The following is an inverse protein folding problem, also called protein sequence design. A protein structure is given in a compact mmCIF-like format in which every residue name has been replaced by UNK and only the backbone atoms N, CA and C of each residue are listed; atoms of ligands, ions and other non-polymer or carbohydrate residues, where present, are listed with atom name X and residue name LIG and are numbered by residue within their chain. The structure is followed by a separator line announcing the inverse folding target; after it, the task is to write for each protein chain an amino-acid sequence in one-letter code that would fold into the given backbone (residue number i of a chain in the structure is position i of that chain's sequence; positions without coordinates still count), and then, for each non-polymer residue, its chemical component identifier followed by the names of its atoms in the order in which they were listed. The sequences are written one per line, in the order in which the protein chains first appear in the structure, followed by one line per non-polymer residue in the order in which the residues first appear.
data_IF_329976838163
#
_entry.id   IF_329976838163
#
_cell.length_a   1.000
_cell.length_b   1.000
_cell.length_c   1.000
_cell.angle_alpha   90.00
_cell.angle_beta   90.00
_cell.angle_gamma   90.00
#
_symmetry.space_group_name_H-M   'P 1'
#
loop_
_entity.id
_entity.type
_entity.pdbx_description
1 polymer ?
#
# COMPACT_ATOMS: atom_id res chain seq x y z
N UNK A 1 -10.08 16.76 20.82
CA UNK A 1 -9.90 15.60 20.16
C UNK A 1 -8.92 14.63 20.43
N UNK A 2 -9.01 13.39 20.39
CA UNK A 2 -7.83 12.73 20.89
C UNK A 2 -6.84 12.11 19.62
N UNK A 3 -5.98 11.79 19.77
CA UNK A 3 -4.80 11.35 18.56
C UNK A 3 -4.94 9.91 19.14
N UNK A 4 -4.49 9.02 18.27
CA UNK A 4 -3.68 7.81 17.69
C UNK A 4 -2.94 7.25 18.78
N UNK A 5 -2.04 8.29 19.57
CA UNK A 5 -0.83 7.92 20.78
C UNK A 5 -1.81 7.93 21.97
N UNK A 6 -2.49 8.98 22.36
CA UNK A 6 -3.71 9.43 23.72
C UNK A 6 -4.51 8.71 23.76
N UNK A 7 -5.71 8.04 23.07
CA UNK A 7 -6.72 7.60 22.65
C UNK A 7 -7.25 6.34 23.75
N UNK A 8 -6.03 5.38 23.81
CA UNK A 8 -6.02 4.41 24.72
C UNK A 8 -6.06 4.66 25.89
N UNK A 9 -5.45 5.68 26.15
CA UNK A 9 -5.46 5.90 28.38
C UNK A 9 -6.30 6.96 28.16
N UNK A 10 -7.13 7.52 27.80
CA UNK A 10 -8.23 8.39 27.62
C UNK A 10 -9.37 8.53 28.16
N UNK A 11 -10.22 8.91 29.11
CA UNK A 11 -11.61 8.34 29.57
C UNK A 11 -12.37 8.94 28.20
N UNK A 12 -13.08 8.09 27.90
CA UNK A 12 -14.42 8.58 27.29
C UNK A 12 -16.03 8.37 28.04
N UNK A 13 -16.96 8.92 27.90
CA UNK A 13 -18.06 8.45 28.06
C UNK A 13 -18.91 8.56 26.76
N UNK A 14 -20.06 7.49 27.14
CA UNK A 14 -21.14 7.40 25.66
C UNK A 14 -22.61 8.32 26.24
N UNK A 15 -22.76 9.44 25.25
CA UNK A 15 -24.15 9.94 25.49
C UNK A 15 -25.45 9.71 25.97
N UNK A 16 -25.46 8.11 25.19
CA UNK A 16 -26.55 7.53 24.93
C UNK A 16 -26.70 6.30 26.14
N UNK A 17 -25.74 5.67 26.07
CA UNK A 17 -26.03 4.60 27.44
C UNK A 17 -25.41 5.00 28.68
N UNK A 18 -24.61 5.96 29.06
CA UNK A 18 -23.66 6.54 30.15
C UNK A 18 -22.74 5.56 30.44
N UNK A 19 -22.22 4.65 29.21
CA UNK A 19 -20.61 3.83 29.55
C UNK A 19 -19.78 4.73 29.58
N UNK A 20 -18.71 4.75 30.45
CA UNK A 20 -17.45 5.61 30.97
C UNK A 20 -16.71 3.91 31.26
N UNK A 21 -15.18 4.68 30.69
CA UNK A 21 -14.27 3.30 29.99
C UNK A 21 -13.12 4.50 29.43
N UNK A 22 -11.90 3.35 29.36
CA UNK A 22 -10.72 4.11 28.43
C UNK A 22 -10.84 4.08 27.23
N UNK A 23 -10.74 4.75 26.35
CA UNK A 23 -10.27 4.47 24.74
C UNK A 23 -10.12 3.27 24.05
N UNK A 24 -9.27 2.41 25.34
CA UNK A 24 -8.85 1.00 24.86
C UNK A 24 -9.93 -0.10 24.96
N UNK A 25 -11.37 0.46 25.62
CA UNK A 25 -11.95 -0.40 26.20
C UNK A 25 -13.19 -0.42 24.94
N UNK A 26 -13.47 0.77 24.30
CA UNK A 26 -13.86 1.21 22.70
C UNK A 26 -13.41 0.40 21.82
N UNK A 27 -14.87 0.16 21.13
CA UNK A 27 -14.71 -0.32 19.73
C UNK A 27 -14.37 0.16 18.85
N UNK A 28 -13.47 -0.14 18.11
CA UNK A 28 -12.72 0.50 16.88
C UNK A 28 -13.49 0.00 15.70
N UNK A 29 -14.06 1.05 14.91
CA UNK A 29 -14.58 0.41 13.82
C UNK A 29 -13.99 1.37 12.54
N UNK A 30 -14.99 2.49 11.74
CA UNK A 30 -14.14 2.45 10.36
C UNK A 30 -13.52 2.97 10.34
N UNK A 31 -12.56 2.67 9.36
CA UNK A 31 -11.15 3.05 9.08
C UNK A 31 -10.89 3.78 7.94
N UNK A 32 -10.70 5.58 8.26
CA UNK A 32 -10.53 6.35 7.25
C UNK A 32 -9.06 6.34 6.77
N UNK A 33 -8.75 7.30 5.62
CA UNK A 33 -7.63 7.17 5.22
C UNK A 33 -6.54 7.92 6.23
N UNK A 34 -7.42 8.93 7.51
CA UNK A 34 -6.47 9.61 8.01
C UNK A 34 -7.15 10.16 9.58
N UNK A 35 -8.63 8.96 9.88
CA UNK A 35 -8.75 8.70 10.88
C UNK A 35 -9.21 7.59 11.16
N UNK A 36 -10.26 7.29 12.37
CA UNK A 36 -10.64 6.35 12.70
C UNK A 36 -11.88 6.74 13.61
N UNK A 37 -13.27 5.37 13.95
CA UNK A 37 -14.20 5.41 14.47
C UNK A 37 -14.01 4.50 16.39
N UNK A 38 -14.21 5.66 17.25
CA UNK A 38 -14.33 4.82 17.97
C UNK A 38 -16.18 4.55 18.70
N UNK A 39 -16.16 3.66 19.14
CA UNK A 39 -17.72 3.10 19.38
C UNK A 39 -17.63 2.80 20.93
N UNK A 40 -19.28 2.99 21.59
CA UNK A 40 -19.56 2.68 22.97
C UNK A 40 -19.72 1.24 22.43
N UNK A 41 -18.95 0.40 23.70
CA UNK A 41 -19.04 -1.28 23.41
C UNK A 41 -20.33 -1.60 24.03
N UNK A 42 -21.16 -0.52 24.81
CA UNK A 42 -22.36 -0.69 25.54
C UNK A 42 -23.29 -0.92 24.52
N UNK A 43 -23.50 0.12 23.91
CA UNK A 43 -24.68 0.52 22.78
C UNK A 43 -24.28 0.73 21.09
N UNK A 44 -23.36 0.47 21.13
CA UNK A 44 -22.92 0.58 19.63
C UNK A 44 -22.71 2.09 19.19
N UNK A 45 -22.92 3.03 20.04
CA UNK A 45 -23.20 4.27 19.35
C UNK A 45 -21.62 5.14 19.20
N UNK A 46 -21.83 6.15 18.26
CA UNK A 46 -20.25 6.41 18.60
C UNK A 46 -19.72 7.29 19.31
N UNK A 47 -18.85 7.30 19.76
CA UNK A 47 -17.96 7.86 20.88
C UNK A 47 -17.23 9.07 20.25
N UNK A 48 -16.46 9.07 19.64
CA UNK A 48 -15.28 10.32 18.85
C UNK A 48 -14.59 9.83 17.75
N UNK A 49 -13.92 10.85 16.74
CA UNK A 49 -13.14 10.39 15.38
C UNK A 49 -11.63 10.51 16.50
N UNK A 50 -11.40 9.65 16.09
CA UNK A 50 -9.49 9.69 16.52
C UNK A 50 -8.91 10.27 15.23
N UNK A 51 -8.12 10.72 14.95
CA UNK A 51 -7.12 11.35 13.84
C UNK A 51 -5.95 10.69 14.01
N UNK A 52 -5.66 10.32 13.13
CA UNK A 52 -3.86 10.01 12.30
C UNK A 52 -3.13 10.87 12.72
N UNK A 53 -1.66 10.56 13.03
CA UNK A 53 -0.85 11.63 12.70
C UNK A 53 -0.51 12.14 11.33
N UNK A 54 -0.23 13.41 10.46
CA UNK A 54 0.13 13.52 9.71
C UNK A 54 1.64 13.32 9.37
N UNK A 55 2.03 13.13 8.18
CA UNK A 55 3.56 13.13 7.83
C UNK A 55 4.48 13.90 8.65
N UNK A 56 3.88 14.92 8.27
CA UNK A 56 5.15 15.69 9.04
C UNK A 56 5.05 16.20 10.58
N UNK A 57 4.08 15.90 11.40
CA UNK A 57 4.05 15.55 12.55
C UNK A 57 4.67 14.61 13.18
N UNK A 58 4.78 13.25 12.48
CA UNK A 58 5.94 11.75 12.51
C UNK A 58 7.50 12.39 12.27
N UNK A 59 7.54 12.50 11.14
CA UNK A 59 8.99 13.35 11.02
C UNK A 59 9.49 14.29 11.95
N UNK A 60 8.58 14.90 12.07
CA UNK A 60 8.93 16.18 13.19
C UNK A 60 8.90 15.70 14.43
N UNK A 61 8.62 14.43 15.05
CA UNK A 61 8.40 13.61 16.52
C UNK A 61 9.97 12.85 16.14
N UNK A 62 9.72 12.28 15.21
CA UNK A 62 11.50 11.35 14.50
C UNK A 62 12.38 12.30 14.85
N UNK A 63 12.65 13.78 14.23
CA UNK A 63 13.47 14.27 14.43
C UNK A 63 14.36 14.67 16.15
N UNK A 64 13.19 14.83 16.47
CA UNK A 64 13.28 15.31 18.18
C UNK A 64 13.69 14.15 18.84
N UNK A 65 13.50 13.18 18.56
CA UNK A 65 13.51 11.53 18.94
C UNK A 65 15.13 10.90 18.61
N UNK A 66 15.92 11.99 17.75
CA UNK A 66 16.90 11.41 17.07
C UNK A 66 16.95 10.26 16.40
N UNK A 67 15.59 10.18 15.85
CA UNK A 67 15.27 8.55 14.72
C UNK A 67 14.95 8.87 13.58
N UNK A 68 15.38 10.07 13.10
CA UNK A 68 15.73 10.31 11.88
C UNK A 68 17.25 9.20 11.18
N UNK A 69 16.73 8.61 9.84
CA UNK A 69 17.85 8.42 8.97
C UNK A 69 18.86 9.89 8.72
N UNK A 70 19.86 9.21 7.78
CA UNK A 70 20.68 11.04 7.28
C UNK A 70 19.56 11.42 6.37
N UNK A 71 18.60 10.72 5.70
CA UNK A 71 17.96 10.98 4.74
C UNK A 71 16.58 12.01 5.38
N UNK A 72 16.15 12.19 6.62
CA UNK A 72 15.42 12.88 6.96
C UNK A 72 14.12 12.04 7.35
N UNK A 73 13.70 10.63 7.16
CA UNK A 73 12.58 9.77 7.06
C UNK A 73 13.00 9.14 8.72
N UNK A 74 11.58 9.14 9.17
CA UNK A 74 11.41 8.22 10.47
C UNK A 74 11.43 7.11 10.26
N UNK A 75 12.48 6.44 11.53
CA UNK A 75 12.66 4.96 11.22
C UNK A 75 11.40 4.18 12.49
N UNK A 76 10.49 4.16 11.33
CA UNK A 76 9.76 2.45 11.94
C UNK A 76 10.96 1.65 11.27
N UNK A 77 10.74 0.48 12.39
CA UNK A 77 11.23 -0.82 12.11
C UNK A 77 10.50 -1.95 11.11
N UNK A 78 10.95 -1.73 9.74
CA UNK A 78 10.71 -2.66 8.48
C UNK A 78 11.71 -2.62 8.21
N UNK A 79 11.96 -4.16 8.67
CA UNK A 79 13.59 -4.74 8.23
C UNK A 79 13.81 -5.15 6.54
N UNK A 80 14.60 -4.24 6.16
CA UNK A 80 15.72 -4.81 4.96
C UNK A 80 15.65 -6.48 5.18
N UNK A 81 15.89 -6.56 3.55
CA UNK A 81 16.98 -6.23 2.65
C UNK A 81 16.55 -6.27 1.37
N UNK A 82 17.72 -5.46 0.61
CA UNK A 82 18.54 -5.35 0.34
C UNK A 82 19.06 -3.76 -0.02
N UNK A 83 19.79 -2.88 0.34
CA UNK A 83 20.88 -2.06 0.00
C UNK A 83 21.11 -1.83 -1.34
N UNK A 84 20.61 -0.25 -2.01
CA UNK A 84 20.38 -0.16 -3.38
C UNK A 84 19.18 -0.02 -4.08
N UNK A 85 18.80 1.14 -4.12
CA UNK A 85 17.59 1.55 -4.97
C UNK A 85 16.25 1.57 -4.29
N UNK A 86 15.63 2.82 -4.84
CA UNK A 86 14.31 3.08 -3.52
C UNK A 86 13.36 1.97 -3.49
N UNK A 87 12.36 2.38 -2.21
CA UNK A 87 11.26 1.57 -2.23
C UNK A 87 10.21 0.62 -2.98
N UNK A 88 10.29 1.65 -4.13
CA UNK A 88 8.98 1.80 -5.41
C UNK A 88 10.35 1.87 -6.61
N UNK A 89 9.77 1.33 -7.93
CA UNK A 89 10.22 1.28 -9.03
C UNK A 89 9.64 2.63 -10.28
N UNK A 90 10.63 3.82 -10.07
CA UNK A 90 10.41 4.61 -11.04
C UNK A 90 11.36 4.86 -12.17
N UNK A 91 11.96 4.19 -12.02
CA UNK A 91 13.31 4.59 -13.27
C UNK A 91 14.12 2.75 -13.92
N UNK A 92 13.85 2.86 -14.99
CA UNK A 92 13.73 1.52 -15.82
C UNK A 92 15.70 1.03 -15.52
N UNK A 93 16.36 1.98 -15.05
CA UNK A 93 17.80 1.43 -14.89
C UNK A 93 17.81 0.57 -13.59
N UNK A 94 16.95 0.80 -12.69
CA UNK A 94 16.26 -0.36 -11.51
C UNK A 94 16.50 -1.30 -11.90
N UNK A 95 16.05 -2.00 -13.17
CA UNK A 95 15.42 -3.35 -13.54
C UNK A 95 16.86 -4.23 -14.27
N UNK A 96 16.89 -5.30 -14.25
CA UNK A 96 18.14 -5.89 -14.57
C UNK A 96 17.96 -5.75 -16.05
N UNK A 97 18.77 -6.13 -16.62
CA UNK A 97 18.70 -5.98 -18.25
C UNK A 97 18.11 -8.12 -18.59
N UNK A 98 17.39 -7.94 -19.36
CA UNK A 98 16.85 -9.71 -19.90
C UNK A 98 16.78 -9.21 -21.26
N UNK A 99 17.98 -10.36 -21.96
CA UNK A 99 18.39 -10.58 -23.55
C UNK A 99 17.90 -11.71 -24.23
N UNK A 100 17.05 -11.72 -23.31
CA UNK A 100 16.24 -12.59 -24.72
C UNK A 100 14.73 -11.72 -25.60
N UNK A 101 14.68 -12.19 -26.83
CA UNK A 101 13.91 -11.43 -28.26
C UNK A 101 12.33 -11.22 -27.60
N UNK A 102 12.00 -11.96 -26.76
CA UNK A 102 10.43 -12.13 -26.21
C UNK A 102 10.36 -11.84 -24.93
N UNK A 103 9.74 -10.88 -24.07
CA UNK A 103 9.91 -10.98 -22.59
C UNK A 103 8.30 -11.16 -22.37
N UNK A 104 7.92 -11.81 -21.42
CA UNK A 104 6.48 -11.65 -20.96
C UNK A 104 6.86 -11.48 -19.67
N UNK A 105 6.10 -10.35 -18.40
CA UNK A 105 6.17 -10.54 -16.94
C UNK A 105 4.95 -10.51 -16.39
N UNK A 106 5.44 -11.39 -15.03
CA UNK A 106 3.85 -11.84 -14.22
C UNK A 106 4.22 -10.79 -13.46
N UNK A 107 2.62 -9.78 -13.04
CA UNK A 107 2.50 -9.14 -11.73
C UNK A 107 1.74 -10.21 -10.92
N UNK A 108 2.23 -10.20 -9.74
CA UNK A 108 2.11 -10.66 -8.70
C UNK A 108 1.57 -10.12 -6.97
N UNK A 109 1.30 -10.47 -6.07
CA UNK A 109 0.74 -10.25 -4.81
C UNK A 109 1.11 -11.41 -3.89
N UNK A 110 1.82 -10.77 -2.67
CA UNK A 110 1.77 -11.95 -1.63
C UNK A 110 1.06 -12.19 -0.34
N UNK A 111 0.14 -10.93 -0.73
CA UNK A 111 -1.40 -11.04 0.95
C UNK A 111 -2.22 -10.13 0.54
N UNK A 112 -2.82 -10.16 2.03
CA UNK A 112 -3.92 -8.95 1.63
C UNK A 112 -3.56 -8.07 2.51
N UNK A 113 -3.99 -6.94 1.98
CA UNK A 113 -3.49 -5.86 2.67
C UNK A 113 -3.84 -5.68 4.05
N UNK A 114 -2.75 -4.48 4.96
CA UNK A 114 -1.77 -3.36 4.13
C UNK A 114 -0.42 -3.71 4.55
N UNK A 115 -0.16 -5.24 4.45
CA UNK A 115 1.32 -5.62 3.97
C UNK A 115 1.68 -6.55 2.93
N UNK A 116 0.87 -6.44 2.27
CA UNK A 116 1.11 -6.94 0.73
C UNK A 116 2.34 -5.97 -0.12
N UNK A 117 2.93 -7.14 -0.48
CA UNK A 117 4.02 -6.52 -1.85
C UNK A 117 3.62 -6.93 -3.11
N UNK A 118 4.22 -6.00 -4.20
CA UNK A 118 3.90 -6.27 -5.23
C UNK A 118 5.41 -7.16 -5.81
N UNK A 119 5.12 -8.04 -6.73
CA UNK A 119 6.15 -8.57 -7.32
C UNK A 119 6.10 -8.33 -9.29
N UNK A 120 7.23 -7.98 -9.77
CA UNK A 120 7.40 -8.43 -10.84
C UNK A 120 8.35 -9.69 -11.20
N UNK A 121 7.93 -10.77 -12.12
CA UNK A 121 8.73 -11.98 -12.24
C UNK A 121 8.60 -12.09 -13.71
N UNK A 122 9.65 -12.86 -13.80
CA UNK A 122 10.10 -13.28 -15.19
C UNK A 122 10.28 -15.03 -15.47
N UNK A 123 9.13 -15.49 -15.76
CA UNK A 123 9.22 -17.06 -15.68
C UNK A 123 9.33 -16.92 -13.10
N UNK A 124 10.10 -18.03 -13.03
CA UNK A 124 10.08 -18.23 -11.92
C UNK A 124 10.72 -17.26 -10.36
N UNK A 125 11.87 -15.88 -11.47
CA UNK A 125 12.35 -15.20 -10.95
C UNK A 125 11.64 -13.84 -10.43
N UNK A 126 11.69 -13.06 -9.61
CA UNK A 126 11.41 -12.03 -9.53
C UNK A 126 12.54 -11.24 -9.38
N UNK A 127 11.98 -10.61 -10.97
CA UNK A 127 12.67 -8.80 -11.05
C UNK A 127 12.90 -7.83 -10.04
N UNK A 128 11.62 -7.55 -10.31
CA UNK A 128 11.38 -6.63 -9.03
C UNK A 128 10.14 -6.62 -8.01
N UNK A 129 10.90 -5.99 -6.42
CA UNK A 129 9.46 -5.94 -5.65
C UNK A 129 9.53 -4.64 -5.40
N UNK A 130 8.00 -4.70 -4.54
CA UNK A 130 7.77 -3.29 -3.66
C UNK A 130 6.34 -3.29 -2.94
N UNK A 131 6.35 -2.53 -2.10
CA UNK A 131 5.19 -2.30 -1.16
C UNK A 131 3.45 -2.22 -2.11
N UNK A 132 2.43 -2.84 -1.96
CA UNK A 132 1.35 -2.91 -2.41
C UNK A 132 0.77 -1.29 -2.15
N UNK A 133 0.23 -0.61 -3.14
CA UNK A 133 -0.48 0.70 -2.50
C UNK A 133 -2.00 0.20 -2.65
N UNK A 134 -2.76 0.81 -1.94
CA UNK A 134 -4.58 1.34 -2.09
C UNK A 134 -4.68 1.44 -4.05
N UNK A 135 -3.98 1.48 -4.81
CA UNK A 135 -3.90 2.28 -6.08
C UNK A 135 -3.44 1.45 -6.90
N UNK A 136 -3.82 0.16 -6.51
CA UNK A 136 -3.43 -1.13 -7.75
C UNK A 136 -3.14 -0.96 -8.86
N UNK A 137 -4.45 -0.27 -9.86
CA UNK A 137 -4.65 -0.34 -11.18
C UNK A 137 -4.04 0.82 -11.37
N UNK A 138 -3.83 2.03 -10.78
CA UNK A 138 -2.95 2.98 -10.92
C UNK A 138 -1.28 2.82 -10.91
N UNK A 139 -0.91 2.25 -10.23
CA UNK A 139 0.59 1.86 -10.08
C UNK A 139 0.95 0.60 -11.34
N UNK A 140 -0.11 -0.31 -11.52
CA UNK A 140 -0.45 -1.29 -12.81
C UNK A 140 -0.04 -0.50 -14.05
N UNK A 141 -0.36 0.70 -14.62
CA UNK A 141 0.09 1.21 -15.12
C UNK A 141 1.22 2.08 -15.51
N UNK A 142 1.80 2.40 -13.97
CA UNK A 142 2.88 3.13 -13.63
C UNK A 142 3.98 2.41 -14.68
N UNK A 143 4.38 1.16 -13.26
CA UNK A 143 4.99 0.22 -14.04
C UNK A 143 4.97 -0.63 -15.30
N UNK A 144 4.28 -0.81 -15.54
CA UNK A 144 3.65 -0.83 -17.27
C UNK A 144 4.60 0.05 -18.24
N UNK A 145 4.55 1.32 -17.91
CA UNK A 145 5.23 1.96 -18.65
C UNK A 145 6.66 2.42 -18.39
N UNK A 146 7.32 1.59 -17.12
CA UNK A 146 8.87 2.30 -17.00
C UNK A 146 9.20 0.52 -17.75
N UNK A 147 8.42 -0.70 -17.40
CA UNK A 147 8.87 -1.86 -18.52
C UNK A 147 9.07 -1.65 -19.96
N UNK A 148 7.75 -0.78 -20.61
CA UNK A 148 7.82 -0.69 -21.96
C UNK A 148 9.08 0.33 -22.37
N UNK A 149 9.72 1.55 -21.45
CA UNK A 149 10.80 1.87 -21.60
C UNK A 149 12.01 1.29 -21.29
N UNK A 150 12.12 0.64 -20.50
CA UNK A 150 13.33 -0.72 -19.83
C UNK A 150 13.64 -1.90 -21.48
N UNK A 151 12.38 -2.30 -21.90
CA UNK A 151 12.45 -3.70 -22.61
C UNK A 151 11.98 -3.42 -23.77
N UNK A 152 11.28 -2.35 -24.39
CA UNK A 152 10.93 -1.88 -25.52
C UNK A 152 9.89 -2.62 -25.91
N UNK A 153 10.24 -2.76 -27.77
CA UNK A 153 9.21 -3.56 -28.49
C UNK A 153 9.47 -5.44 -28.13
N UNK A 154 10.80 -5.52 -27.06
CA UNK A 154 10.44 -6.87 -26.80
C UNK A 154 10.00 -7.33 -25.63
N UNK A 155 8.89 -6.46 -25.00
CA UNK A 155 7.85 -6.69 -24.02
C UNK A 155 6.62 -7.03 -24.39
N UNK A 156 6.28 -8.09 -24.49
CA UNK A 156 5.15 -8.42 -25.46
C UNK A 156 3.62 -8.28 -24.36
N UNK A 157 3.39 -9.02 -22.95
CA UNK A 157 2.67 -8.54 -22.08
C UNK A 157 2.97 -8.50 -20.21
N UNK A 158 2.19 -7.82 -19.67
CA UNK A 158 2.74 -7.84 -18.25
C UNK A 158 1.25 -8.77 -17.58
N UNK A 159 1.51 -9.69 -17.11
CA UNK A 159 0.46 -10.59 -16.55
C UNK A 159 0.02 -10.90 -15.44
N UNK A 160 -1.20 -10.29 -15.21
CA UNK A 160 -1.43 -10.07 -13.23
C UNK A 160 -1.56 -12.18 -12.88
N UNK A 161 -1.04 -12.85 -12.24
CA UNK A 161 -1.96 -13.65 -11.61
C UNK A 161 -3.43 -13.36 -11.14
N UNK A 162 -3.77 -15.09 -11.50
CA UNK A 162 -5.23 -14.60 -10.97
C UNK A 162 -5.80 -13.88 -9.43
N UNK A 163 -4.69 -14.35 -8.44
CA UNK A 163 -4.92 -13.67 -7.25
C UNK A 163 -4.27 -11.85 -7.27
N UNK A 164 -3.41 -11.33 -8.06
CA UNK A 164 -3.15 -10.24 -8.10
C UNK A 164 -5.03 -9.53 -8.97
N UNK A 165 -4.96 -10.39 -10.18
CA UNK A 165 -6.60 -9.43 -10.83
C UNK A 165 -7.84 -9.48 -9.88
N UNK A 166 -7.66 -10.87 -8.74
CA UNK A 166 -9.01 -10.38 -7.71
C UNK A 166 -8.77 -8.94 -7.11
N UNK A 167 -7.27 -8.93 -6.43
CA UNK A 167 -6.75 -7.57 -5.49
C UNK A 167 -7.39 -6.32 -6.73
N UNK A 168 -6.86 -6.11 -7.77
CA UNK A 168 -6.93 -5.31 -8.50
C UNK A 168 -8.67 -4.85 -8.90
N UNK A 169 -9.39 -6.10 -8.90
CA UNK A 169 -11.11 -5.56 -9.52
C UNK A 169 -12.17 -5.54 -8.35
N UNK A 170 -11.78 -6.49 -7.45
CA UNK A 170 -12.98 -6.91 -6.54
C UNK A 170 -13.40 -8.06 -7.69
N UNK A 171 -14.62 -7.54 -7.18
CA UNK A 171 -15.98 -8.21 -8.57
C UNK A 171 -16.15 -7.29 -9.85
N UNK A 172 -15.58 -6.17 -10.08
CA UNK A 172 -15.86 -5.12 -11.14
C UNK A 172 -15.78 -5.55 -12.37
N UNK A 173 -16.61 -5.42 -12.87
CA UNK A 173 -16.26 -5.69 -14.56
C UNK A 173 -16.31 -4.86 -15.40
N UNK A 174 -16.42 -3.48 -14.77
CA UNK A 174 -15.40 -2.41 -15.65
C UNK A 174 -14.60 -2.43 -16.04
N UNK A 175 -13.79 -2.69 -14.77
CA UNK A 175 -12.07 -3.03 -14.80
C UNK A 175 -11.77 -3.86 -15.62
N UNK A 176 -12.01 -5.00 -15.75
CA UNK A 176 -11.79 -5.78 -16.26
C UNK A 176 -11.70 -5.44 -18.06
N UNK A 177 -12.35 -4.49 -18.32
CA UNK A 177 -12.48 -4.39 -20.08
C UNK A 177 -11.21 -3.38 -20.36
N UNK A 178 -11.05 -2.32 -19.21
CA UNK A 178 -10.12 -1.38 -19.40
C UNK A 178 -9.00 -2.38 -19.05
N UNK A 179 -8.17 -3.05 -18.18
CA UNK A 179 -7.62 -4.42 -18.29
C UNK A 179 -7.71 -4.65 -20.00
N UNK A 180 -7.94 -5.52 -20.30
CA UNK A 180 -7.75 -6.16 -21.66
C UNK A 180 -7.18 -5.12 -22.73
N UNK A 181 -7.76 -3.90 -22.74
CA UNK A 181 -7.68 -2.63 -23.48
C UNK A 181 -6.31 -2.35 -22.97
N UNK A 182 -5.92 -2.24 -22.29
CA UNK A 182 -3.94 -2.11 -21.90
C UNK A 182 -3.17 -2.83 -22.06
N UNK A 183 -3.52 -4.32 -22.24
CA UNK A 183 -2.75 -5.29 -22.40
C UNK A 183 -2.39 -5.28 -23.95
N UNK A 184 -3.47 -5.33 -24.86
CA UNK A 184 -3.69 -5.06 -26.13
C UNK A 184 -1.97 -4.11 -26.47
N UNK A 185 -2.14 -2.99 -25.43
CA UNK A 185 -0.74 -1.98 -26.03
C UNK A 185 0.33 -2.67 -25.84
N UNK A 186 0.83 -3.86 -24.75
CA UNK A 186 2.10 -4.31 -25.42
C UNK A 186 2.19 -5.23 -26.89
N UNK A 187 1.45 -5.70 -27.40
CA UNK A 187 1.25 -6.18 -28.52
C UNK A 187 1.77 -5.68 -29.80
N UNK A 188 1.76 -4.07 -29.35
CA UNK A 188 2.12 -2.99 -30.53
C UNK A 188 3.92 -3.51 -30.96
#
# INVERSE_FOLDING_TARGET
MATVDSYREKTFSCPQCGWTGLGKDCVRRELFRDLFEIDCPGCGDKIELISLPLVSEILNTARRLGELDPSGTALFPYNSPSEGAGRFLYDPEQLPNIFEEFIVLTWDCDGQQPKANIFIKHGSRIIWREPCSDKGWERFKEIGEILKEKYGSRLKDLIPTTKAEIDFFGNSRALSSAFAQYRESFKK
#
